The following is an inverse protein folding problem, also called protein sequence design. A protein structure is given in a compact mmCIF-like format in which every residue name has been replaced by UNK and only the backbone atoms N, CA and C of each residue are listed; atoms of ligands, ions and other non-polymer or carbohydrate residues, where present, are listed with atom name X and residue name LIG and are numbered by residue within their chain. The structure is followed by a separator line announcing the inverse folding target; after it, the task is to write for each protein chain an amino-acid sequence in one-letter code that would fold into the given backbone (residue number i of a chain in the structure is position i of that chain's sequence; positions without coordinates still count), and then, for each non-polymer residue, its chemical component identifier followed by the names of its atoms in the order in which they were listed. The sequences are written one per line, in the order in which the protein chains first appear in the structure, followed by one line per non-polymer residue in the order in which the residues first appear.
data_IF_168403295414
#
_entry.id   IF_168403295414
#
_cell.length_a   1.000
_cell.length_b   1.000
_cell.length_c   1.000
_cell.angle_alpha   90.00
_cell.angle_beta   90.00
_cell.angle_gamma   90.00
#
_symmetry.space_group_name_H-M   'P 1'
#
loop_
_entity.id
_entity.type
_entity.pdbx_description
1 polymer ?
#
# COMPACT_ATOMS: atom_id res chain seq x y z
N UNK A 1 21.04 20.72 15.94
CA UNK A 1 19.60 20.11 15.96
C UNK A 1 19.26 18.87 14.68
N UNK A 2 19.06 19.66 13.44
CA UNK A 2 18.99 19.32 12.33
C UNK A 2 19.53 17.89 11.67
N UNK A 3 21.02 17.79 12.08
CA UNK A 3 21.97 16.39 11.77
C UNK A 3 21.66 15.64 12.62
N UNK A 4 20.98 15.49 13.83
CA UNK A 4 20.30 14.57 14.25
C UNK A 4 19.62 13.83 14.35
N UNK A 5 18.53 14.74 13.73
CA UNK A 5 17.15 14.56 13.42
C UNK A 5 17.26 13.76 11.74
N UNK A 6 18.25 14.03 11.04
CA UNK A 6 18.14 12.84 9.48
C UNK A 6 19.13 11.96 10.44
N UNK A 7 19.95 12.00 10.97
CA UNK A 7 20.18 11.06 11.69
C UNK A 7 19.19 9.62 11.87
N UNK A 8 18.79 10.59 13.02
CA UNK A 8 17.46 9.83 13.20
C UNK A 8 16.48 9.14 12.39
N UNK A 9 15.87 9.77 11.21
CA UNK A 9 15.17 9.33 10.13
C UNK A 9 16.12 8.41 9.45
N UNK A 10 16.94 8.35 8.94
CA UNK A 10 18.08 7.36 8.43
C UNK A 10 18.27 6.47 9.51
N UNK A 11 18.39 6.41 10.96
CA UNK A 11 18.05 5.01 11.47
C UNK A 11 16.59 4.00 11.15
N UNK A 12 15.85 5.08 11.18
CA UNK A 12 14.38 4.50 11.15
C UNK A 12 14.23 3.96 9.48
N UNK A 13 14.63 4.38 8.86
CA UNK A 13 14.80 3.46 7.13
C UNK A 13 15.61 2.59 7.01
N UNK A 14 16.85 2.84 8.28
CA UNK A 14 17.84 1.59 7.73
C UNK A 14 17.26 0.23 8.39
N UNK A 15 16.15 0.80 9.97
CA UNK A 15 15.93 -0.32 11.02
C UNK A 15 14.54 -0.96 9.89
N UNK A 16 13.63 0.14 9.55
CA UNK A 16 12.88 -0.46 8.65
C UNK A 16 13.22 -1.29 7.34
N UNK A 17 14.13 -1.17 7.26
CA UNK A 17 15.11 -1.98 5.62
C UNK A 17 15.63 -2.63 6.14
N UNK A 18 16.25 -3.19 7.23
CA UNK A 18 16.94 -4.27 7.53
C UNK A 18 15.77 -5.23 8.42
N UNK A 19 14.72 -4.80 8.91
CA UNK A 19 13.48 -5.66 9.31
C UNK A 19 12.67 -5.90 8.36
N UNK A 20 12.72 -5.25 6.93
CA UNK A 20 12.40 -6.03 5.72
C UNK A 20 13.30 -7.40 5.44
N UNK A 21 14.23 -7.12 5.43
CA UNK A 21 15.68 -8.12 5.15
C UNK A 21 15.00 -9.61 5.94
N UNK A 22 15.04 -9.38 6.65
CA UNK A 22 14.55 -10.30 7.86
C UNK A 22 13.65 -11.41 7.93
N UNK A 23 12.29 -10.15 7.12
CA UNK A 23 10.50 -10.96 6.83
C UNK A 23 11.08 -11.86 5.41
N UNK A 24 11.92 -12.38 5.08
CA UNK A 24 12.16 -12.62 3.59
C UNK A 24 11.35 -14.09 3.85
N UNK A 25 10.75 -14.89 5.17
CA UNK A 25 9.63 -15.99 5.08
C UNK A 25 8.04 -15.41 5.30
N UNK A 26 7.84 -14.25 5.24
CA UNK A 26 7.02 -13.18 5.70
C UNK A 26 6.20 -13.02 4.29
N UNK A 27 7.07 -12.86 2.86
CA UNK A 27 6.32 -12.40 1.81
C UNK A 27 5.82 -13.31 1.20
N UNK A 28 5.54 -14.40 1.62
CA UNK A 28 4.43 -15.71 1.42
C UNK A 28 3.14 -15.57 2.19
N UNK A 29 3.31 -14.94 2.93
CA UNK A 29 1.84 -14.47 4.29
C UNK A 29 1.39 -12.92 3.40
N UNK A 30 -0.11 -13.26 2.99
CA UNK A 30 -1.08 -11.94 2.70
C UNK A 30 -0.60 -10.57 2.70
N UNK A 31 -0.07 -9.86 2.03
CA UNK A 31 0.55 -8.90 2.04
C UNK A 31 -0.57 -8.09 3.39
N UNK A 32 -0.35 -6.80 3.97
CA UNK A 32 -1.12 -5.66 5.05
C UNK A 32 -2.02 -5.23 3.87
N UNK A 33 -2.04 -4.76 2.80
CA UNK A 33 -3.07 -4.39 1.84
C UNK A 33 -3.92 -5.22 1.51
N UNK A 34 -3.73 -6.58 1.10
CA UNK A 34 -4.93 -7.64 1.01
C UNK A 34 -5.50 -8.14 2.29
N UNK A 35 -4.75 -7.90 3.09
CA UNK A 35 -6.24 -8.06 4.94
C UNK A 35 -6.52 -6.78 5.06
N UNK A 36 -6.05 -5.74 5.05
CA UNK A 36 -7.16 -4.48 4.85
C UNK A 36 -8.66 -4.45 3.74
N UNK A 37 -7.95 -5.07 2.70
CA UNK A 37 -9.17 -5.00 1.69
C UNK A 37 -9.69 -6.05 1.35
N UNK A 38 -9.72 -6.97 2.39
CA UNK A 38 -10.48 -8.06 2.86
C UNK A 38 -11.83 -8.03 2.83
N UNK A 39 -12.50 -7.67 3.46
CA UNK A 39 -13.45 -6.99 3.74
C UNK A 39 -14.62 -6.53 2.67
N UNK A 40 -13.53 -5.69 1.93
CA UNK A 40 -14.18 -4.86 0.36
C UNK A 40 -14.16 -6.02 -0.47
N UNK A 41 -13.26 -7.33 -0.45
CA UNK A 41 -13.23 -7.79 -1.53
C UNK A 41 -14.43 -8.90 -1.25
N UNK A 42 -14.46 -9.37 0.02
CA UNK A 42 -16.11 -10.03 0.67
C UNK A 42 -17.18 -9.71 0.18
N UNK A 43 -16.95 -8.16 0.31
CA UNK A 43 -18.39 -7.24 -0.25
C UNK A 43 -18.43 -7.27 -1.75
N UNK A 44 -17.70 -7.36 -2.30
CA UNK A 44 -17.68 -7.28 -3.74
C UNK A 44 -17.78 -8.57 -4.26
N UNK A 45 -17.65 -9.59 -3.78
CA UNK A 45 -17.67 -11.23 -4.01
C UNK A 45 -19.42 -11.33 -3.16
N UNK A 46 -19.81 -11.08 -2.54
CA UNK A 46 -21.13 -11.07 -2.35
C UNK A 46 -22.01 -10.29 -3.12
N UNK A 47 -21.97 -9.58 -3.63
CA UNK A 47 -22.81 -8.13 -4.16
C UNK A 47 -22.47 -9.02 -6.06
N UNK A 48 -21.65 -9.82 -5.98
CA UNK A 48 -21.31 -9.92 -7.65
C UNK A 48 -20.89 -11.21 -7.94
N UNK A 49 -21.67 -12.69 -7.04
CA UNK A 49 -21.64 -14.03 -6.80
C UNK A 49 -20.00 -14.58 -7.36
N UNK A 50 -19.38 -13.93 -6.55
CA UNK A 50 -17.82 -14.14 -6.90
C UNK A 50 -17.50 -15.65 -6.55
N UNK A 51 -18.09 -16.40 -6.61
CA UNK A 51 -17.56 -17.95 -5.68
C UNK A 51 -17.01 -18.54 -6.76
N UNK A 52 -17.00 -18.67 -8.05
CA UNK A 52 -16.16 -18.85 -9.50
C UNK A 52 -14.61 -18.34 -8.86
N UNK A 53 -14.05 -19.26 -8.12
CA UNK A 53 -12.37 -18.45 -8.39
C UNK A 53 -12.16 -19.13 -9.70
N UNK A 54 -11.94 -17.47 -10.44
CA UNK A 54 -11.28 -17.47 -10.96
C UNK A 54 -10.05 -18.21 -11.22
N UNK A 55 -10.20 -19.56 -11.61
CA UNK A 55 -8.52 -20.01 -11.83
C UNK A 55 -7.61 -19.80 -12.80
N UNK A 56 -7.26 -18.86 -12.80
CA UNK A 56 -5.88 -18.37 -13.52
C UNK A 56 -4.74 -19.04 -12.76
N UNK A 57 -4.95 -20.00 -12.42
CA UNK A 57 -4.38 -20.99 -11.49
C UNK A 57 -2.98 -22.12 -12.15
N UNK A 58 -2.64 -21.89 -13.02
CA UNK A 58 -1.93 -22.73 -14.42
C UNK A 58 -0.78 -22.00 -14.54
N UNK A 59 -0.45 -20.66 -14.56
CA UNK A 59 0.28 -20.20 -15.31
C UNK A 59 1.81 -19.27 -14.25
N UNK A 60 2.57 -20.46 -14.21
CA UNK A 60 3.76 -19.90 -13.09
C UNK A 60 4.33 -18.36 -13.45
N UNK A 61 3.69 -17.87 -14.68
CA UNK A 61 4.45 -16.45 -15.17
C UNK A 61 3.57 -15.67 -14.34
N UNK A 62 2.32 -15.42 -14.38
CA UNK A 62 1.10 -14.52 -13.11
C UNK A 62 1.51 -14.76 -11.86
N UNK A 63 1.86 -16.41 -11.10
CA UNK A 63 1.96 -16.36 -9.98
C UNK A 63 3.44 -15.34 -9.62
N UNK A 64 4.02 -15.31 -10.55
CA UNK A 64 5.41 -14.51 -10.17
C UNK A 64 5.25 -13.16 -10.23
N UNK A 65 4.36 -12.57 -11.01
CA UNK A 65 4.19 -11.10 -11.46
C UNK A 65 2.99 -10.83 -10.10
N UNK A 66 1.67 -11.66 -9.68
CA UNK A 66 0.80 -11.27 -8.48
C UNK A 66 2.18 -11.55 -6.99
N UNK A 67 3.31 -11.62 -7.15
CA UNK A 67 4.30 -12.00 -6.31
C UNK A 67 5.16 -10.38 -5.98
N UNK A 68 5.29 -10.34 -7.42
CA UNK A 68 6.12 -9.22 -7.23
C UNK A 68 5.40 -7.78 -7.24
N UNK A 69 4.14 -7.39 -7.50
CA UNK A 69 3.03 -6.67 -7.48
C UNK A 69 2.65 -6.78 -5.92
N UNK A 70 2.14 -7.76 -5.18
CA UNK A 70 2.87 -7.81 -3.69
C UNK A 70 3.29 -7.19 -2.60
N UNK A 71 4.64 -7.48 -3.68
CA UNK A 71 5.96 -6.80 -2.65
C UNK A 71 6.11 -5.07 -3.11
N UNK A 72 6.16 -5.07 -4.09
CA UNK A 72 6.15 -3.98 -4.29
C UNK A 72 4.72 -2.60 -3.97
N UNK A 73 3.82 -3.16 -3.42
CA UNK A 73 2.77 -2.55 -3.50
C UNK A 73 3.08 -2.25 -1.35
N UNK A 74 3.16 -3.36 -0.85
CA UNK A 74 3.77 -2.97 0.39
C UNK A 74 5.02 -2.04 0.80
N UNK A 75 5.68 -2.50 -0.09
CA UNK A 75 7.05 -1.26 0.00
C UNK A 75 6.77 0.19 -0.53
N UNK A 76 5.75 0.56 -1.51
CA UNK A 76 5.13 1.93 -1.48
C UNK A 76 4.54 2.12 -0.43
N UNK A 77 3.73 1.06 0.39
CA UNK A 77 2.78 1.62 1.79
C UNK A 77 3.78 2.09 2.74
N UNK A 78 4.85 1.51 2.90
CA UNK A 78 5.67 1.84 4.06
C UNK A 78 6.06 3.77 3.92
N UNK A 79 6.63 3.60 2.21
CA UNK A 79 7.11 4.48 2.16
C UNK A 79 6.02 5.50 2.60
N UNK A 80 5.35 5.76 1.80
CA UNK A 80 3.72 6.44 1.76
C UNK A 80 3.47 7.08 3.63
N UNK A 81 3.69 5.51 4.37
CA UNK A 81 3.62 5.90 6.14
C UNK A 81 5.25 6.91 6.23
N UNK A 82 6.39 6.25 5.92
CA UNK A 82 7.10 7.15 6.32
C UNK A 82 7.16 8.75 5.83
N UNK A 83 6.75 9.40 4.92
CA UNK A 83 6.25 10.36 4.07
C UNK A 83 5.41 11.12 4.84
N UNK A 84 4.11 10.16 5.75
CA UNK A 84 3.53 10.90 6.59
C UNK A 84 3.63 11.64 7.67
N UNK A 85 4.89 10.44 7.93
CA UNK A 85 5.46 10.75 9.50
C UNK A 85 6.33 12.09 9.48
N UNK A 86 6.90 12.09 8.24
CA UNK A 86 8.03 13.50 7.66
C UNK A 86 7.05 14.49 7.77
N UNK A 87 5.77 14.64 7.02
CA UNK A 87 4.69 15.52 6.90
C UNK A 87 4.07 15.81 8.48
N UNK A 88 3.62 14.90 9.45
CA UNK A 88 4.06 15.35 10.63
C UNK A 88 5.00 16.00 11.35
N UNK A 89 6.20 15.37 11.29
CA UNK A 89 7.06 16.64 11.70
C UNK A 89 7.44 17.86 11.44
N UNK A 90 7.20 17.89 9.71
CA UNK A 90 7.33 19.35 9.34
C UNK A 90 6.10 19.87 9.92
N UNK A 91 5.42 19.64 9.84
CA UNK A 91 3.91 20.14 10.78
C UNK A 91 4.41 20.56 12.03
N UNK A 92 4.33 19.79 12.89
CA UNK A 92 5.02 19.73 14.63
C UNK A 92 6.03 20.80 14.69
N UNK A 93 7.08 20.85 13.62
CA UNK A 93 8.15 21.72 13.80
C UNK A 93 8.41 23.57 13.15
N UNK A 94 7.19 23.57 12.61
CA UNK A 94 6.68 24.92 12.06
C UNK A 94 7.21 26.19 12.88
N UNK A 95 6.87 25.87 13.99
CA UNK A 95 7.51 27.25 14.99
C UNK A 95 6.36 27.90 14.87
N UNK A 96 5.20 28.22 14.10
CA UNK A 96 4.25 29.50 13.52
C UNK A 96 4.63 30.14 12.34
N UNK A 97 5.29 29.49 11.51
CA UNK A 97 6.40 29.67 10.26
C UNK A 97 4.85 29.26 9.30
N UNK A 98 4.23 30.05 8.83
CA UNK A 98 2.92 29.82 7.58
C UNK A 98 3.53 28.85 6.67
N UNK A 99 5.37 29.19 6.17
CA UNK A 99 4.99 28.46 4.90
C UNK A 99 5.64 26.61 4.78
N UNK A 100 5.65 26.64 6.10
CA UNK A 100 6.16 25.38 6.36
C UNK A 100 4.89 24.65 6.86
N UNK A 101 3.89 25.24 7.25
CA UNK A 101 2.52 24.72 7.59
C UNK A 101 1.83 24.74 6.15
N UNK A 102 1.96 25.17 5.61
CA UNK A 102 1.21 25.07 4.22
C UNK A 102 1.73 24.42 3.11
N UNK A 103 2.96 23.99 3.95
CA UNK A 103 4.01 23.02 2.81
C UNK A 103 3.93 21.65 3.03
N UNK A 104 3.45 21.57 4.24
CA UNK A 104 3.38 20.42 5.14
C UNK A 104 1.99 19.74 4.87
N UNK A 105 0.86 20.52 5.21
CA UNK A 105 -0.64 20.48 4.39
C UNK A 105 -0.61 20.15 2.59
N UNK A 106 0.22 20.70 1.98
CA UNK A 106 0.36 20.25 0.44
C UNK A 106 0.77 18.96 0.41
N UNK A 107 1.47 18.43 1.69
CA UNK A 107 2.49 17.41 1.25
C UNK A 107 1.76 16.36 2.15
N UNK A 108 0.98 16.54 2.76
CA UNK A 108 -0.24 15.35 3.47
C UNK A 108 -1.33 15.57 2.18
N UNK A 109 -1.69 16.17 1.45
CA UNK A 109 -2.83 15.86 0.92
C UNK A 109 -2.40 15.03 -0.49
N UNK A 110 -1.19 15.50 -0.83
CA UNK A 110 -0.46 14.51 -1.95
C UNK A 110 -0.23 13.26 -1.32
N UNK A 111 -0.30 12.97 -0.22
CA UNK A 111 0.25 11.24 0.48
C UNK A 111 -1.15 10.98 0.27
N UNK A 112 -1.82 11.15 0.71
CA UNK A 112 -3.67 11.10 1.34
C UNK A 112 -3.99 10.62 -0.11
N UNK A 113 -3.93 11.54 -1.56
CA UNK A 113 -4.52 11.38 -2.72
C UNK A 113 -4.17 10.06 -3.08
N UNK A 114 -2.18 9.59 -3.04
CA UNK A 114 -1.66 8.58 -3.68
C UNK A 114 -2.00 7.41 -2.88
N UNK A 115 -2.10 7.58 -1.69
CA UNK A 115 -3.10 6.35 -0.97
C UNK A 115 -4.25 6.16 -1.18
N UNK A 116 -4.97 6.85 -1.62
CA UNK A 116 -6.50 6.02 -2.31
C UNK A 116 -6.64 5.82 -3.34
N UNK A 117 -5.36 6.30 -4.35
CA UNK A 117 -5.40 5.46 -5.78
C UNK A 117 -4.79 4.33 -5.52
N UNK A 118 -4.08 4.09 -4.68
CA UNK A 118 -3.39 2.61 -4.95
C UNK A 118 -4.76 1.67 -4.27
N UNK A 119 -5.74 2.21 -3.14
CA UNK A 119 -6.29 1.16 -2.63
C UNK A 119 -7.88 1.42 -3.57
N UNK A 120 -8.14 2.02 -4.37
CA UNK A 120 -9.02 2.21 -5.15
C UNK A 120 -8.72 1.41 -6.33
N UNK A 121 -7.31 1.30 -7.10
CA UNK A 121 -6.50 0.59 -7.79
C UNK A 121 -7.15 -0.73 -7.62
N UNK A 122 -6.36 -1.47 -6.58
CA UNK A 122 -7.09 -2.48 -6.05
C UNK A 122 -8.41 -3.02 -6.09
N UNK A 123 -9.23 -2.42 -5.04
CA UNK A 123 -10.75 -2.92 -5.57
C UNK A 123 -10.88 -2.80 -6.66
N UNK A 124 -11.14 -1.86 -7.55
CA UNK A 124 -11.35 -1.80 -8.99
C UNK A 124 -10.40 -3.48 -9.90
N UNK A 125 -9.68 -3.28 -9.48
CA UNK A 125 -8.63 -4.79 -9.60
C UNK A 125 -10.04 -5.97 -9.55
N UNK A 126 -10.25 -6.14 -8.46
CA UNK A 126 -10.84 -7.23 -7.88
C UNK A 126 -12.34 -7.11 -8.73
N UNK A 127 -13.04 -5.87 -9.08
CA UNK A 127 -14.48 -5.80 -9.41
C UNK A 127 -14.06 -6.36 -11.14
N UNK A 128 -13.35 -6.07 -11.48
CA UNK A 128 -13.33 -6.37 -13.14
C UNK A 128 -12.82 -8.13 -12.99
N UNK A 129 -12.19 -9.02 -12.18
CA UNK A 129 -11.77 -10.14 -12.02
C UNK A 129 -13.31 -10.93 -11.93
N UNK A 130 -14.34 -10.48 -10.80
CA UNK A 130 -15.18 -11.05 -10.86
C UNK A 130 -16.15 -10.71 -11.66
N UNK A 131 -16.39 -9.91 -12.12
CA UNK A 131 -17.32 -9.28 -13.51
C UNK A 131 -16.68 -10.10 -14.79
N UNK A 132 -15.47 -10.33 -15.07
CA UNK A 132 -14.66 -11.38 -16.01
C UNK A 132 -15.63 -12.54 -15.84
N UNK A 133 -15.24 -13.12 -14.73
CA UNK A 133 -15.48 -14.68 -13.82
C UNK A 133 -16.44 -14.98 -14.01
N UNK A 134 -17.69 -14.26 -13.47
CA UNK A 134 -18.95 -13.81 -14.25
C UNK A 134 -19.63 -14.30 -15.77
N UNK A 135 -18.96 -13.50 -16.13
CA UNK A 135 -19.35 -13.66 -18.02
C UNK A 135 -18.70 -14.77 -18.98
N UNK A 136 -17.47 -15.34 -18.31
CA UNK A 136 -16.77 -16.82 -18.66
C UNK A 136 -17.44 -17.93 -18.47
N UNK A 137 -18.50 -17.53 -17.44
CA UNK A 137 -19.09 -18.62 -16.89
C UNK A 137 -20.78 -18.75 -17.01
N UNK A 138 -21.44 -18.47 -18.10
CA UNK A 138 -22.67 -18.72 -18.92
C UNK A 138 -21.67 -19.01 -20.29
#
# INVERSE_FOLDING_TARGET
MKKKLKKIYAQLIVLVFGFLTLVSPAFATESIFDRMLKPAKRAIDAAYGGDKEVKIVGDPFLGGVFAVINTLLTFTGIIFFLLLIYAGYLWLTAHGREDQIEKSKKMTREIVVGLIIIVLARILTELILTQIGQAVAE
#
